data_IF_730955188686
#
_entry.id   IF_730955188686
#
_cell.length_a   1.000
_cell.length_b   1.000
_cell.length_c   1.000
_cell.angle_alpha   90.00
_cell.angle_beta   90.00
_cell.angle_gamma   90.00
#
_symmetry.space_group_name_H-M   'P 1'
#
loop_
_entity.id
_entity.type
_entity.pdbx_description
1 polymer ?
#
# COMPACT_ATOMS: atom_id res chain seq x y z
N UNK A 1 39.44 2.43 58.14
CA UNK A 1 41.04 2.60 57.52
C UNK A 1 40.60 2.99 56.08
N UNK A 2 41.11 4.00 55.77
CA UNK A 2 42.21 4.10 54.89
C UNK A 2 42.02 3.41 53.22
N UNK A 3 42.19 3.97 51.75
CA UNK A 3 42.76 5.11 51.86
C UNK A 3 42.55 5.14 50.40
N UNK A 4 42.18 5.79 49.20
CA UNK A 4 42.83 6.60 48.70
C UNK A 4 42.87 6.58 47.32
N UNK A 5 42.50 7.27 46.09
CA UNK A 5 43.04 8.33 45.48
C UNK A 5 43.36 7.61 44.25
N UNK A 6 42.99 8.09 42.83
CA UNK A 6 43.65 7.83 41.54
C UNK A 6 42.68 8.80 40.58
N UNK A 7 43.08 10.03 40.72
CA UNK A 7 42.09 10.89 39.28
C UNK A 7 43.09 11.01 38.28
N UNK A 8 43.12 11.10 37.12
CA UNK A 8 43.21 10.99 36.26
C UNK A 8 42.25 11.41 34.85
N UNK A 9 42.67 13.04 34.91
CA UNK A 9 41.93 13.72 33.81
C UNK A 9 42.55 13.72 32.42
N UNK A 10 41.61 13.28 31.31
CA UNK A 10 41.93 13.01 30.09
C UNK A 10 41.08 14.16 29.25
N UNK A 11 41.38 15.21 28.70
CA UNK A 11 40.56 16.03 28.09
C UNK A 11 40.91 15.54 26.34
N UNK A 12 40.09 15.19 25.70
CA UNK A 12 40.39 15.10 24.26
C UNK A 12 38.89 16.01 23.83
N UNK A 13 39.61 16.51 22.56
CA UNK A 13 38.72 17.15 22.40
C UNK A 13 38.34 17.02 20.74
N UNK A 14 37.16 16.72 20.45
CA UNK A 14 37.13 15.69 19.48
C UNK A 14 35.95 15.97 18.52
N UNK A 15 36.38 16.02 16.83
CA UNK A 15 35.91 17.22 15.75
C UNK A 15 34.25 16.93 15.24
N UNK A 16 33.71 18.24 15.12
CA UNK A 16 32.62 17.98 14.81
C UNK A 16 32.21 17.38 13.35
N UNK A 17 31.92 16.10 13.24
CA UNK A 17 31.23 15.32 12.21
C UNK A 17 29.67 16.35 12.21
N UNK A 18 30.07 16.75 10.73
CA UNK A 18 28.57 16.90 10.23
C UNK A 18 27.43 15.58 10.15
N UNK A 19 27.00 15.07 10.52
CA UNK A 19 25.98 14.27 10.18
C UNK A 19 24.71 14.72 9.77
N UNK A 20 25.02 14.22 7.87
CA UNK A 20 23.46 14.14 7.52
C UNK A 20 22.09 13.24 7.93
N UNK A 21 21.24 14.12 7.75
CA UNK A 21 20.05 13.53 8.47
C UNK A 21 19.87 12.31 7.77
N UNK A 22 19.89 11.09 8.21
CA UNK A 22 19.69 9.67 7.65
C UNK A 22 18.22 9.72 7.73
N UNK A 23 17.23 9.37 6.48
CA UNK A 23 16.28 9.53 6.47
C UNK A 23 16.12 7.64 7.36
N UNK A 24 14.59 8.06 7.59
CA UNK A 24 14.72 6.26 8.88
C UNK A 24 14.13 5.34 7.36
N UNK A 25 15.12 4.45 6.91
CA UNK A 25 15.38 3.32 6.70
C UNK A 25 14.06 2.35 6.80
N UNK A 26 12.69 2.82 6.18
CA UNK A 26 11.85 1.67 6.95
C UNK A 26 12.04 0.02 6.85
N UNK A 27 12.76 -0.50 7.91
CA UNK A 27 12.76 -1.51 7.88
C UNK A 27 11.34 -2.71 7.06
N UNK A 28 11.94 -2.94 5.71
CA UNK A 28 11.19 -3.97 5.08
C UNK A 28 11.04 -5.04 5.49
N UNK A 29 9.91 -5.77 6.27
CA UNK A 29 10.11 -6.89 7.23
C UNK A 29 10.42 -7.70 6.04
N UNK A 30 11.90 -8.63 6.38
CA UNK A 30 12.21 -9.59 5.90
C UNK A 30 11.20 -10.63 5.93
N UNK A 31 10.07 -10.53 4.38
CA UNK A 31 9.03 -11.49 4.38
C UNK A 31 9.80 -12.83 4.47
N UNK A 32 9.18 -14.31 5.47
CA UNK A 32 9.67 -15.26 5.22
C UNK A 32 8.93 -15.66 4.18
N UNK A 33 9.72 -16.21 3.03
CA UNK A 33 9.60 -16.67 1.59
C UNK A 33 9.66 -17.96 1.36
N UNK A 34 9.82 -18.23 2.63
CA UNK A 34 10.03 -20.26 2.40
C UNK A 34 8.11 -20.65 2.65
N UNK A 35 7.34 -19.81 2.84
CA UNK A 35 5.71 -20.29 2.57
C UNK A 35 5.50 -19.44 1.60
N UNK A 36 4.33 -20.19 0.44
CA UNK A 36 3.77 -19.87 0.01
C UNK A 36 2.13 -18.81 0.70
N UNK A 37 2.14 -18.07 0.17
CA UNK A 37 0.88 -17.22 0.80
C UNK A 37 -0.04 -16.83 -0.46
N UNK A 38 -1.71 -17.50 -0.78
CA UNK A 38 -2.76 -17.65 -1.67
C UNK A 38 -2.96 -16.30 -0.57
N UNK A 39 -3.30 -15.38 -2.07
CA UNK A 39 -4.01 -13.82 -1.98
C UNK A 39 -5.70 -13.78 -2.56
N UNK A 40 -6.43 -13.54 -1.82
CA UNK A 40 -7.61 -13.94 -3.12
C UNK A 40 -8.08 -12.14 -3.67
N UNK A 41 -7.98 -12.08 -5.43
CA UNK A 41 -8.29 -10.42 -5.45
C UNK A 41 -9.45 -10.48 -5.64
N UNK A 42 -10.19 -9.61 -5.38
CA UNK A 42 -11.42 -8.79 -6.44
C UNK A 42 -11.36 -8.05 -7.27
N UNK A 43 -11.49 -7.90 -8.72
CA UNK A 43 -11.05 -7.37 -9.62
C UNK A 43 -12.16 -6.93 -10.68
N UNK A 44 -12.41 -6.40 -11.86
CA UNK A 44 -13.24 -6.25 -13.09
C UNK A 44 -12.70 -5.56 -14.27
N UNK A 45 -13.33 -6.39 -14.98
CA UNK A 45 -13.05 -5.83 -16.49
C UNK A 45 -11.47 -5.56 -16.69
N UNK A 46 -11.22 -5.17 -17.44
CA UNK A 46 -9.36 -5.22 -17.97
C UNK A 46 -8.33 -5.30 -17.24
N UNK A 47 -8.86 -4.17 -15.90
CA UNK A 47 -8.05 -4.36 -14.73
C UNK A 47 -7.95 -5.98 -14.14
N UNK A 48 -8.96 -6.54 -13.59
CA UNK A 48 -8.55 -8.11 -13.76
C UNK A 48 -7.30 -9.04 -14.53
N UNK A 49 -7.45 -8.63 -15.92
CA UNK A 49 -6.89 -8.95 -16.94
C UNK A 49 -5.21 -8.53 -16.27
N UNK A 50 -5.01 -7.64 -15.95
CA UNK A 50 -3.46 -6.69 -15.56
C UNK A 50 -3.73 -7.58 -14.33
N UNK A 51 -4.37 -7.24 -13.34
CA UNK A 51 -4.15 -8.25 -12.33
C UNK A 51 -3.59 -9.58 -12.40
N UNK A 52 -4.60 -10.22 -13.10
CA UNK A 52 -3.63 -11.46 -14.03
C UNK A 52 -2.41 -11.92 -14.18
N UNK A 53 -2.04 -10.74 -15.00
CA UNK A 53 -1.08 -10.81 -15.42
C UNK A 53 0.47 -10.70 -14.19
N UNK A 54 0.15 -9.32 -13.58
CA UNK A 54 0.71 -9.42 -12.77
C UNK A 54 1.25 -10.86 -11.70
N UNK A 55 0.15 -11.42 -11.70
CA UNK A 55 -0.03 -12.89 -10.66
C UNK A 55 0.56 -13.53 -11.55
N UNK A 56 1.21 -13.79 -12.69
CA UNK A 56 2.11 -14.31 -13.58
C UNK A 56 3.45 -14.01 -13.65
N UNK A 57 3.85 -13.17 -12.98
CA UNK A 57 5.77 -12.68 -13.21
C UNK A 57 5.95 -13.08 -12.20
N UNK A 58 7.50 -13.14 -13.02
CA UNK A 58 8.28 -14.23 -11.70
C UNK A 58 8.57 -13.25 -10.13
N UNK A 59 8.54 -11.96 -10.08
CA UNK A 59 9.04 -11.19 -8.75
C UNK A 59 7.43 -11.68 -7.95
N UNK A 60 6.34 -11.72 -8.34
CA UNK A 60 5.16 -11.88 -7.38
C UNK A 60 5.28 -13.73 -7.33
N UNK A 61 5.62 -14.79 -7.90
CA UNK A 61 5.84 -16.07 -6.85
C UNK A 61 8.08 -15.58 -6.01
N UNK A 62 8.60 -15.44 -6.67
CA UNK A 62 9.45 -14.59 -5.69
C UNK A 62 8.78 -14.33 -4.58
N UNK A 63 8.05 -13.39 -4.24
CA UNK A 63 7.66 -12.55 -3.13
C UNK A 63 6.54 -13.57 -2.49
N UNK A 64 6.48 -14.76 -2.75
CA UNK A 64 5.75 -16.23 -2.09
C UNK A 64 4.13 -15.90 -2.16
N UNK A 65 4.10 -15.23 -2.94
CA UNK A 65 2.31 -14.78 -3.51
C UNK A 65 1.75 -15.67 -4.23
N UNK A 66 0.80 -16.58 -4.27
CA UNK A 66 -0.40 -16.99 -5.18
C UNK A 66 -1.78 -15.78 -4.85
N UNK A 67 -1.27 -15.08 -6.06
CA UNK A 67 -2.24 -13.99 -6.73
C UNK A 67 -3.57 -15.13 -6.97
N UNK A 68 -4.73 -14.80 -6.79
CA UNK A 68 -6.20 -15.54 -6.91
C UNK A 68 -7.07 -14.36 -7.38
N UNK A 69 -6.91 -14.04 -8.80
CA UNK A 69 -8.58 -13.27 -9.29
C UNK A 69 -9.29 -14.03 -9.54
N UNK A 70 -10.56 -13.37 -8.74
CA UNK A 70 -11.53 -13.17 -9.10
C UNK A 70 -12.54 -11.73 -9.60
N UNK A 71 -13.05 -11.94 -11.17
CA UNK A 71 -13.27 -10.96 -11.66
C UNK A 71 -14.84 -10.69 -11.12
N UNK A 72 -15.16 -9.62 -10.72
CA UNK A 72 -16.74 -8.82 -10.50
C UNK A 72 -17.11 -8.06 -11.41
N UNK A 73 -18.70 -8.28 -11.75
CA UNK A 73 -19.20 -7.32 -12.89
C UNK A 73 -19.99 -6.28 -12.58
N UNK A 74 -19.55 -6.43 -10.79
CA UNK A 74 -20.80 -5.24 -10.16
C UNK A 74 -19.77 -4.56 -9.10
N UNK A 75 -19.46 -3.25 -8.75
CA UNK A 75 -18.67 -2.60 -8.22
C UNK A 75 -18.93 -2.54 -6.81
N UNK A 76 -20.28 -2.52 -6.23
CA UNK A 76 -20.87 -2.26 -5.45
C UNK A 76 -20.82 -3.20 -4.27
N UNK A 77 -20.42 -4.76 -4.86
CA UNK A 77 -20.34 -6.05 -4.21
C UNK A 77 -19.02 -5.98 -3.62
N UNK A 78 -17.91 -5.47 -4.23
CA UNK A 78 -16.49 -6.17 -4.32
C UNK A 78 -15.77 -5.38 -2.71
N UNK A 79 -16.51 -4.34 -2.30
CA UNK A 79 -15.95 -3.98 -0.62
C UNK A 79 -16.82 -5.22 -0.36
N UNK A 80 -18.40 -5.28 -0.02
CA UNK A 80 -18.76 -5.85 0.66
C UNK A 80 -18.06 -7.51 0.81
N UNK A 81 -18.11 -7.78 -0.05
CA UNK A 81 -16.96 -8.96 -0.50
C UNK A 81 -15.84 -9.07 0.42
N UNK A 82 -14.96 -8.27 0.54
CA UNK A 82 -13.61 -7.95 1.45
C UNK A 82 -14.17 -7.96 3.31
N UNK A 83 -15.02 -6.66 3.39
CA UNK A 83 -15.81 -6.74 4.85
C UNK A 83 -15.80 -8.18 5.22
N UNK A 84 -17.00 -9.10 4.50
CA UNK A 84 -17.46 -10.62 4.71
C UNK A 84 -16.15 -11.59 4.52
N UNK A 85 -15.05 -11.06 4.08
CA UNK A 85 -13.92 -12.25 3.57
C UNK A 85 -13.87 -13.12 2.95
N UNK A 86 -14.63 -13.01 1.98
CA UNK A 86 -15.03 -13.81 0.57
C UNK A 86 -13.88 -13.56 -0.01
N UNK A 87 -13.15 -12.37 0.14
CA UNK A 87 -11.84 -12.41 -0.79
C UNK A 87 -10.74 -11.23 0.17
N UNK A 88 -9.59 -11.49 0.13
CA UNK A 88 -8.79 -11.03 0.62
C UNK A 88 -8.54 -9.63 0.49
N UNK A 89 -8.78 -8.79 -0.55
CA UNK A 89 -8.67 -7.64 -1.00
C UNK A 89 -9.23 -7.26 -2.43
N UNK A 90 -9.17 -5.94 -2.78
CA UNK A 90 -10.36 -5.85 -3.71
C UNK A 90 -9.09 -4.66 -4.26
N UNK A 91 -9.16 -4.31 -5.97
CA UNK A 91 -8.65 -3.47 -6.47
C UNK A 91 -9.61 -2.67 -7.62
N UNK A 92 -10.25 -1.29 -7.61
CA UNK A 92 -11.10 -0.92 -8.58
C UNK A 92 -11.65 0.36 -8.02
N UNK A 93 -11.28 0.88 -6.76
CA UNK A 93 -11.79 1.67 -6.28
C UNK A 93 -11.25 3.62 -6.08
N UNK A 94 -11.64 4.28 -6.12
CA UNK A 94 -10.84 5.61 -5.59
C UNK A 94 -10.90 5.97 -3.81
N UNK A 95 -10.04 6.69 -3.68
CA UNK A 95 -10.30 6.87 -1.96
C UNK A 95 -11.08 7.53 -1.41
N UNK A 96 -12.17 8.45 -2.44
CA UNK A 96 -13.56 8.82 -1.99
C UNK A 96 -14.38 7.39 -1.79
N UNK A 97 -14.58 6.79 -2.47
CA UNK A 97 -15.36 5.81 -2.71
C UNK A 97 -15.06 4.86 -1.65
N UNK A 98 -14.03 4.42 -1.20
CA UNK A 98 -13.64 4.08 -0.09
C UNK A 98 -14.10 4.56 1.82
N UNK A 99 -14.05 5.88 1.52
CA UNK A 99 -14.29 6.88 2.35
C UNK A 99 -15.65 6.45 2.64
N UNK A 100 -16.75 6.84 1.72
CA UNK A 100 -18.31 6.56 1.49
C UNK A 100 -18.53 5.29 1.63
N UNK A 101 -17.93 4.15 1.96
CA UNK A 101 -18.59 3.11 2.05
C UNK A 101 -18.00 2.13 3.45
N UNK A 102 -16.99 3.09 3.94
CA UNK A 102 -16.81 2.85 5.30
C UNK A 102 -17.61 3.70 6.23
N UNK A 103 -18.43 5.10 5.63
CA UNK A 103 -19.10 5.95 6.63
C UNK A 103 -20.75 4.93 6.75
N UNK A 104 -20.72 4.57 5.42
CA UNK A 104 -22.35 3.92 5.21
C UNK A 104 -22.26 2.17 5.72
N UNK A 105 -21.05 1.59 6.28
CA UNK A 105 -21.04 0.57 6.73
C UNK A 105 -20.09 0.18 7.94
N UNK A 106 -21.16 -0.56 8.52
CA UNK A 106 -20.37 -1.37 9.60
C UNK A 106 -18.91 -1.32 10.21
N UNK A 107 -19.24 -2.32 9.26
CA UNK A 107 -17.52 -3.30 8.83
C UNK A 107 -16.98 -2.54 7.94
N UNK A 108 -15.52 -2.25 8.68
CA UNK A 108 -14.53 -1.33 7.78
C UNK A 108 -13.55 -1.76 6.92
N UNK A 109 -13.11 -0.83 5.94
CA UNK A 109 -11.88 -1.70 5.39
C UNK A 109 -10.80 -0.52 5.18
N UNK A 110 -9.80 -0.96 5.23
CA UNK A 110 -8.84 -0.53 5.16
C UNK A 110 -7.75 -0.16 3.82
N UNK A 111 -7.37 1.12 2.95
CA UNK A 111 -6.25 0.77 2.35
C UNK A 111 -4.92 0.16 2.18
N UNK A 112 -4.74 -0.60 1.47
CA UNK A 112 -3.09 -1.21 1.71
C UNK A 112 -2.23 -0.22 0.51
N UNK A 113 -2.42 -0.04 -0.68
CA UNK A 113 -1.79 0.76 -1.38
C UNK A 113 -2.48 1.49 -2.40
N UNK A 114 -1.41 2.75 -3.06
CA UNK A 114 -2.34 3.19 -4.28
C UNK A 114 -1.66 2.42 -5.24
N UNK A 115 -2.26 2.44 -6.28
CA UNK A 115 -2.01 1.50 -7.51
C UNK A 115 -1.38 2.87 -8.97
N UNK A 116 -2.23 3.56 -9.22
CA UNK A 116 -2.14 4.52 -10.13
C UNK A 116 -2.69 6.16 -10.23
N UNK A 117 -2.65 6.98 -10.24
CA UNK A 117 -3.35 7.74 -10.74
C UNK A 117 -3.24 8.71 -12.07
N UNK A 118 -4.86 8.60 -12.63
CA UNK A 118 -4.50 9.67 -13.66
C UNK A 118 -5.16 11.23 -14.02
N UNK A 119 -5.07 12.02 -14.91
CA UNK A 119 -5.85 13.04 -14.97
C UNK A 119 -7.34 12.53 -15.24
N UNK A 120 -7.86 13.26 -14.40
CA UNK A 120 -9.29 13.75 -14.52
C UNK A 120 -9.78 14.67 -15.51
N UNK A 121 -10.56 14.62 -16.79
CA UNK A 121 -10.98 15.42 -17.27
C UNK A 121 -12.58 15.21 -17.30
N UNK A 122 -13.11 16.55 -17.97
CA UNK A 122 -14.71 16.37 -17.98
C UNK A 122 -14.67 16.65 -19.71
N UNK A 123 -15.75 15.92 -20.12
CA UNK A 123 -16.00 16.19 -21.82
C UNK A 123 -17.75 16.31 -21.70
N UNK A 124 -17.55 16.87 -22.70
CA UNK A 124 -18.90 17.48 -23.22
C UNK A 124 -18.67 17.16 -24.89
N UNK A 125 -20.18 16.52 -25.42
CA UNK A 125 -20.67 16.92 -26.66
C UNK A 125 -21.07 18.32 -27.11
N UNK A 126 -21.85 19.01 -26.16
CA UNK A 126 -23.04 20.38 -26.44
C UNK A 126 -21.51 21.79 -25.98
N UNK A 127 -20.66 21.52 -25.21
CA UNK A 127 -20.04 22.34 -24.65
C UNK A 127 -18.52 22.53 -25.28
N UNK A 128 -17.81 23.20 -26.47
CA UNK A 128 -16.55 23.09 -26.86
C UNK A 128 -15.53 23.84 -25.83
N UNK A 129 -15.72 24.38 -25.35
CA UNK A 129 -14.89 25.00 -24.60
C UNK A 129 -15.21 25.45 -22.50
N UNK A 130 -14.51 24.91 -21.91
CA UNK A 130 -14.63 25.31 -20.23
C UNK A 130 -14.11 26.92 -20.34
N UNK A 131 -15.08 27.60 -20.42
CA UNK A 131 -15.21 28.76 -19.14
C UNK A 131 -14.69 28.76 -17.87
N UNK A 132 -14.43 29.54 -17.85
CA UNK A 132 -13.56 29.88 -16.17
C UNK A 132 -14.77 30.02 -15.70
N UNK A 133 -15.24 29.54 -14.42
CA UNK A 133 -16.29 29.91 -13.40
C UNK A 133 -15.61 30.99 -12.61
#
# INVERSE_FOLDING_TARGET
>A
MKKLLGLVLGVTVGLAGCSKPETPATDAAKSDTTKEHTVVMASTGSDADIWRFIASLPETKQAGIKLEVKNFTDYVAMNSAVANKEVDINAFQSYAYLVAFNESNKDKIAPVSTTYLEPMGIYSSKVKKSGRV
#
